data_IF_254945217545
#
_entry.id   IF_254945217545
#
_cell.length_a   1.000
_cell.length_b   1.000
_cell.length_c   1.000
_cell.angle_alpha   90.00
_cell.angle_beta   90.00
_cell.angle_gamma   90.00
#
_symmetry.space_group_name_H-M   'P 1'
#
loop_
_entity.id
_entity.type
_entity.pdbx_description
1 polymer ?
#
# COMPACT_ATOMS: atom_id res chain seq x y z
N UNK A 1 -3.73 -26.60 18.61
CA UNK A 1 -2.96 -25.55 19.03
C UNK A 1 -2.44 -25.35 17.60
N UNK A 2 -3.24 -24.01 16.80
CA UNK A 2 -2.88 -23.21 15.92
C UNK A 2 -1.17 -23.01 15.92
N UNK A 3 -0.56 -22.98 14.32
CA UNK A 3 1.08 -22.52 14.63
C UNK A 3 0.88 -21.04 14.61
N UNK A 4 2.17 -20.99 14.89
CA UNK A 4 2.41 -18.76 14.82
C UNK A 4 1.25 -18.61 13.46
N UNK A 5 0.82 -17.48 13.57
CA UNK A 5 0.19 -16.37 12.57
C UNK A 5 1.16 -16.48 11.92
N UNK A 6 0.73 -16.75 10.23
CA UNK A 6 1.80 -16.28 8.93
C UNK A 6 1.10 -14.73 9.15
N UNK A 7 2.39 -14.21 8.74
CA UNK A 7 1.83 -12.76 8.19
C UNK A 7 2.87 -12.71 6.86
N UNK A 8 2.37 -12.22 5.56
CA UNK A 8 2.72 -12.05 4.18
C UNK A 8 2.28 -10.16 4.42
N UNK A 9 3.48 -9.79 3.63
CA UNK A 9 3.17 -8.37 2.87
C UNK A 9 3.95 -8.20 2.08
N UNK A 10 2.53 -7.16 1.07
CA UNK A 10 3.33 -6.74 0.05
C UNK A 10 3.09 -4.96 -0.23
N UNK A 11 3.49 -4.45 -0.49
CA UNK A 11 3.75 -3.05 -1.05
C UNK A 11 3.46 -2.78 -2.64
N UNK A 12 2.38 -2.31 -3.23
CA UNK A 12 2.03 -1.94 -4.54
C UNK A 12 1.70 -1.04 -4.72
N UNK A 13 2.06 -0.26 -5.91
CA UNK A 13 1.59 0.99 -6.54
C UNK A 13 0.39 0.71 -7.29
N UNK A 14 -0.77 1.66 -6.50
CA UNK A 14 -2.35 0.97 -6.69
C UNK A 14 -2.82 2.08 -8.19
N UNK A 15 -1.98 2.33 -8.91
CA UNK A 15 -2.30 3.18 -9.87
C UNK A 15 -3.32 4.66 -9.88
N UNK A 16 -3.69 5.27 -11.40
CA UNK A 16 -4.75 6.41 -11.21
C UNK A 16 -6.43 6.12 -11.15
N UNK A 17 -6.87 6.57 -10.00
CA UNK A 17 -8.15 6.39 -9.78
C UNK A 17 -8.96 5.14 -9.80
N UNK A 18 -9.73 5.10 -10.56
CA UNK A 18 -10.39 4.01 -11.72
C UNK A 18 -9.88 3.03 -12.81
N UNK A 19 -9.01 4.02 -13.17
CA UNK A 19 -8.53 3.82 -14.55
C UNK A 19 -8.29 2.28 -14.84
N UNK A 20 -7.44 1.34 -13.81
CA UNK A 20 -7.17 -0.09 -13.68
C UNK A 20 -8.75 -0.43 -14.21
N UNK A 21 -9.59 -0.96 -13.22
CA UNK A 21 -10.47 -1.52 -13.21
C UNK A 21 -11.43 -0.97 -14.80
N UNK A 22 -11.52 -0.09 -14.68
CA UNK A 22 -11.68 0.60 -16.99
C UNK A 22 -11.25 -0.29 -17.69
N UNK A 23 -10.29 0.09 -17.61
CA UNK A 23 -8.85 -0.64 -18.63
C UNK A 23 -9.54 -2.26 -19.23
N UNK A 24 -9.70 -2.63 -17.60
CA UNK A 24 -9.81 -4.21 -17.20
C UNK A 24 -11.78 -4.61 -18.67
N UNK A 25 -12.19 -3.38 -18.15
CA UNK A 25 -13.92 -3.65 -18.75
C UNK A 25 -14.02 -2.72 -19.87
N UNK A 26 -12.48 -2.25 -20.44
CA UNK A 26 -12.97 -1.90 -22.21
C UNK A 26 -12.65 -3.01 -23.20
N UNK A 27 -13.22 -2.99 -24.37
CA UNK A 27 -13.43 -3.82 -25.21
C UNK A 27 -11.59 -4.18 -26.02
N UNK A 28 -11.90 -5.39 -26.88
CA UNK A 28 -10.72 -5.12 -27.42
C UNK A 28 -11.05 -4.36 -28.74
N UNK A 29 -10.26 -3.41 -28.58
CA UNK A 29 -10.36 -2.36 -30.29
C UNK A 29 -10.88 -1.22 -30.08
N UNK A 30 -11.32 -0.91 -28.67
CA UNK A 30 -11.13 0.51 -28.52
C UNK A 30 -9.71 1.26 -28.67
N UNK A 31 -9.93 2.08 -29.29
CA UNK A 31 -8.05 3.12 -28.92
C UNK A 31 -7.79 3.64 -27.71
N UNK A 32 -8.07 2.99 -26.69
CA UNK A 32 -7.85 3.40 -25.34
C UNK A 32 -6.15 3.05 -24.94
N UNK A 33 -5.34 3.98 -24.43
CA UNK A 33 -4.23 3.92 -24.10
C UNK A 33 -4.17 3.32 -22.94
N UNK A 34 -3.34 2.16 -22.92
CA UNK A 34 -3.55 1.51 -21.51
C UNK A 34 -2.14 1.81 -20.47
N UNK A 35 -2.50 2.39 -19.61
CA UNK A 35 -1.63 2.63 -18.71
C UNK A 35 -0.92 1.85 -17.49
N UNK A 36 -1.80 1.25 -17.28
CA UNK A 36 -1.91 -0.04 -15.63
C UNK A 36 -1.32 -1.33 -16.47
N UNK A 37 -1.46 -1.72 -17.52
CA UNK A 37 -1.21 -3.11 -18.15
C UNK A 37 0.13 -3.67 -17.31
N UNK A 38 0.92 -3.61 -17.55
CA UNK A 38 2.07 -4.39 -16.21
C UNK A 38 1.33 -4.37 -14.87
N UNK A 39 1.12 -3.48 -14.42
CA UNK A 39 0.51 -3.16 -12.55
C UNK A 39 -0.81 -4.06 -12.92
N UNK A 40 -1.62 -4.46 -13.34
CA UNK A 40 -2.72 -5.28 -13.68
C UNK A 40 -2.46 -6.63 -13.33
N UNK A 41 -1.52 -7.24 -14.32
CA UNK A 41 -0.54 -8.56 -14.42
C UNK A 41 -0.01 -8.67 -13.53
N UNK A 42 0.71 -7.76 -12.79
CA UNK A 42 1.60 -8.00 -11.91
C UNK A 42 0.51 -8.02 -10.05
N UNK A 43 -0.89 -7.63 -10.43
CA UNK A 43 -1.94 -7.93 -9.46
C UNK A 43 -2.21 -8.92 -9.36
N UNK A 44 -2.71 -9.35 -10.72
CA UNK A 44 -3.16 -10.63 -10.80
C UNK A 44 -2.60 -11.98 -10.37
N UNK A 45 -1.38 -12.03 -10.37
CA UNK A 45 -0.37 -13.04 -10.44
C UNK A 45 -0.05 -13.00 -9.43
N UNK A 46 0.39 -11.78 -8.10
CA UNK A 46 0.41 -11.54 -6.58
C UNK A 46 0.06 -12.32 -5.76
N UNK A 47 -1.33 -12.81 -6.37
CA UNK A 47 -1.73 -13.71 -5.15
C UNK A 47 -1.49 -15.08 -5.09
N UNK A 48 -0.95 -15.07 -6.27
CA UNK A 48 -0.37 -16.92 -6.69
C UNK A 48 1.00 -17.10 -5.78
N UNK A 49 1.49 -16.00 -5.56
CA UNK A 49 2.60 -15.99 -4.15
C UNK A 49 2.56 -15.83 -2.55
N UNK A 50 1.02 -15.77 -2.56
CA UNK A 50 0.67 -15.23 -1.13
C UNK A 50 -0.05 -16.59 -0.75
N UNK A 51 0.11 -17.46 -0.09
CA UNK A 51 -1.49 -18.23 0.57
C UNK A 51 -2.60 -17.01 0.53
N UNK A 52 -3.70 -17.62 0.67
CA UNK A 52 -5.12 -16.82 0.26
C UNK A 52 -5.30 -16.25 1.90
N UNK A 53 -5.32 -14.90 2.52
CA UNK A 53 -5.36 -14.25 3.87
C UNK A 53 -6.82 -14.72 4.30
N UNK A 54 -6.75 -14.99 5.86
CA UNK A 54 -8.13 -14.48 6.39
C UNK A 54 -8.79 -12.98 6.53
N UNK A 55 -7.73 -12.43 6.67
CA UNK A 55 -7.97 -11.06 6.86
C UNK A 55 -7.13 -9.70 6.38
N UNK A 56 -7.50 -9.04 5.28
CA UNK A 56 -6.22 -8.09 5.04
C UNK A 56 -6.30 -7.00 5.96
N UNK A 57 -4.70 -6.00 6.18
CA UNK A 57 -4.75 -5.04 6.63
C UNK A 57 -4.51 -3.93 5.47
N UNK A 58 -5.25 -3.01 5.15
CA UNK A 58 -4.66 -1.95 4.16
C UNK A 58 -4.42 -0.75 5.11
N UNK A 59 -3.14 -0.42 4.57
CA UNK A 59 -2.39 0.94 4.59
C UNK A 59 -2.30 1.50 3.18
N UNK A 60 -3.54 2.58 3.51
CA UNK A 60 -3.86 3.63 2.15
C UNK A 60 -3.37 4.88 1.74
N UNK A 61 -2.58 4.93 1.25
CA UNK A 61 -1.89 6.34 0.93
C UNK A 61 -3.13 7.73 0.62
N UNK A 62 -4.41 7.11 0.86
CA UNK A 62 -5.17 8.03 0.60
C UNK A 62 -5.95 8.44 1.74
N UNK A 63 -5.05 7.70 3.48
CA UNK A 63 -6.15 7.95 4.25
C UNK A 63 -5.39 8.81 5.35
N UNK A 64 -4.84 10.20 5.63
CA UNK A 64 -4.09 10.38 6.23
C UNK A 64 -4.90 11.39 7.43
N UNK A 65 -4.49 11.03 8.90
CA UNK A 65 -4.96 11.70 9.64
C UNK A 65 -3.96 12.05 10.86
N UNK A 66 -4.44 12.69 11.96
CA UNK A 66 -3.48 13.04 13.34
C UNK A 66 -3.15 12.42 14.39
N UNK A 67 -3.63 11.17 14.37
CA UNK A 67 -3.40 10.20 14.83
C UNK A 67 -4.00 8.85 14.37
N UNK A 68 -3.06 7.55 14.63
CA UNK A 68 -3.47 6.60 13.59
C UNK A 68 -5.18 5.98 13.97
N UNK A 69 -5.82 6.13 12.78
CA UNK A 69 -6.98 5.08 12.62
C UNK A 69 -7.45 4.00 12.43
N UNK A 70 -7.95 3.16 12.97
CA UNK A 70 -8.36 1.97 11.72
C UNK A 70 -9.84 1.82 11.97
N UNK A 71 -10.28 1.46 10.85
CA UNK A 71 -11.67 1.08 10.16
C UNK A 71 -12.65 -0.08 11.50
N UNK A 72 -13.69 0.25 11.65
CA UNK A 72 -14.34 -1.14 12.72
C UNK A 72 -15.52 -0.76 12.28
N UNK A 73 -16.06 -0.44 11.21
CA UNK A 73 -17.57 -0.95 10.36
C UNK A 73 -17.84 -1.99 9.57
N UNK A 74 -19.25 -3.14 10.20
CA UNK A 74 -19.10 -4.39 9.31
C UNK A 74 -19.10 -4.82 8.09
N UNK A 75 -19.79 -3.69 7.25
CA UNK A 75 -19.95 -3.08 6.35
C UNK A 75 -19.59 -1.98 5.49
N UNK A 76 -18.80 -1.59 5.65
CA UNK A 76 -17.71 -0.16 4.88
C UNK A 76 -18.74 0.02 3.46
N UNK A 77 -18.90 1.14 3.22
CA UNK A 77 -19.18 1.41 1.81
C UNK A 77 -17.95 2.11 1.23
N UNK A 78 -17.94 1.89 -0.53
CA UNK A 78 -17.22 2.59 -0.91
C UNK A 78 -17.07 4.23 -1.11
N UNK A 79 -15.79 4.72 -0.64
CA UNK A 79 -15.49 6.24 -1.03
C UNK A 79 -14.69 6.57 -2.19
N UNK A 80 -15.69 7.28 -3.25
CA UNK A 80 -15.17 7.16 -4.21
C UNK A 80 -14.00 8.36 -4.38
N UNK A 81 -12.78 8.38 -3.88
CA UNK A 81 -11.85 9.72 -3.69
C UNK A 81 -11.33 10.17 -4.94
N UNK A 82 -12.22 9.72 -6.08
CA UNK A 82 -11.59 10.45 -7.51
C UNK A 82 -12.47 11.09 -8.16
N UNK A 83 -11.93 11.88 -9.23
CA UNK A 83 -13.11 12.73 -9.96
C UNK A 83 -12.75 12.98 -11.31
N UNK A 84 -13.94 13.31 -12.00
CA UNK A 84 -13.85 13.56 -13.93
C UNK A 84 -13.89 12.61 -14.43
N UNK A 85 -14.21 11.30 -13.82
CA UNK A 85 -14.72 9.77 -14.76
C UNK A 85 -16.02 9.79 -14.83
N UNK A 86 -16.32 9.03 -16.29
CA UNK A 86 -17.56 8.73 -16.64
C UNK A 86 -18.10 7.66 -15.32
N UNK A 87 -19.48 7.92 -15.50
CA UNK A 87 -20.75 7.39 -14.49
C UNK A 87 -20.09 6.27 -14.42
N UNK A 88 -19.67 4.90 -15.24
CA UNK A 88 -19.33 3.62 -14.90
C UNK A 88 -18.18 3.68 -13.52
N UNK A 89 -17.33 4.08 -13.71
CA UNK A 89 -16.19 4.48 -12.17
C UNK A 89 -16.86 4.64 -11.04
N UNK A 90 -18.06 5.51 -11.01
CA UNK A 90 -18.90 5.32 -9.39
C UNK A 90 -19.74 4.44 -9.40
N UNK A 91 -20.01 3.46 -10.45
CA UNK A 91 -20.82 2.24 -9.96
C UNK A 91 -20.17 1.06 -9.38
N UNK A 92 -18.33 1.12 -9.38
CA UNK A 92 -17.62 0.63 -9.24
C UNK A 92 -17.89 -0.40 -8.00
N UNK A 93 -18.44 -1.65 -7.80
CA UNK A 93 -18.60 -1.99 -6.30
C UNK A 93 -17.87 -3.45 -5.73
N UNK A 94 -16.84 -3.27 -4.86
CA UNK A 94 -16.39 -4.25 -3.88
C UNK A 94 -16.37 -4.65 -2.75
N UNK A 95 -17.75 -5.76 -2.30
CA UNK A 95 -18.67 -5.33 -1.09
C UNK A 95 -17.61 -6.18 0.01
N UNK A 96 -16.12 -5.97 0.39
CA UNK A 96 -15.71 -6.58 0.95
C UNK A 96 -16.10 -6.24 2.77
N UNK A 97 -16.26 -6.88 3.30
CA UNK A 97 -16.72 -7.02 4.98
C UNK A 97 -16.01 -6.41 6.08
N UNK A 98 -15.75 -5.69 6.63
CA UNK A 98 -14.85 -5.23 7.75
C UNK A 98 -14.92 -6.20 8.52
N UNK A 99 -13.94 -5.97 9.87
CA UNK A 99 -13.73 -6.80 11.04
C UNK A 99 -13.43 -6.06 11.98
N UNK A 100 -14.43 -5.68 12.85
CA UNK A 100 -14.65 -4.47 13.92
C UNK A 100 -13.72 -5.39 15.33
N UNK A 101 -13.79 -6.37 15.54
CA UNK A 101 -13.46 -7.08 16.76
C UNK A 101 -11.98 -7.12 16.33
N UNK A 102 -11.15 -7.53 15.29
CA UNK A 102 -9.76 -7.34 14.95
C UNK A 102 -9.42 -5.67 14.64
N UNK A 103 -9.99 -5.13 14.14
CA UNK A 103 -9.93 -3.45 14.31
C UNK A 103 -10.07 -3.14 15.61
N UNK A 104 -10.45 -3.37 16.71
CA UNK A 104 -10.54 -2.97 18.08
C UNK A 104 -8.99 -4.04 18.84
N UNK A 105 -9.47 -4.85 18.05
CA UNK A 105 -7.95 -4.96 18.98
C UNK A 105 -6.40 -4.93 17.88
N UNK A 106 -6.78 -4.19 17.24
CA UNK A 106 -5.20 -3.48 16.51
C UNK A 106 -5.54 -2.11 17.38
N UNK A 107 -6.06 -1.18 17.78
CA UNK A 107 -6.09 0.06 18.27
C UNK A 107 -5.91 -0.21 19.77
N UNK A 108 -6.26 -1.35 20.19
CA UNK A 108 -5.86 -1.21 21.91
C UNK A 108 -4.42 -2.16 22.28
N UNK A 109 -3.73 -2.93 21.25
CA UNK A 109 -2.62 -3.11 20.85
C UNK A 109 -1.66 -1.73 20.95
N UNK A 110 -2.08 -0.98 19.51
CA UNK A 110 -1.41 0.08 19.25
C UNK A 110 -1.03 1.00 20.52
N UNK A 111 -2.49 1.14 21.04
CA UNK A 111 -2.39 2.04 22.38
C UNK A 111 -1.57 1.90 23.26
N UNK A 112 -1.24 -0.01 23.96
CA UNK A 112 -0.84 0.01 24.64
C UNK A 112 0.79 -0.16 24.75
N UNK A 113 1.01 -0.18 23.12
CA UNK A 113 2.74 0.49 22.89
C UNK A 113 2.22 1.58 22.64
N UNK A 114 2.43 2.78 23.57
CA UNK A 114 2.10 4.13 23.16
C UNK A 114 1.90 4.93 21.54
N UNK A 115 1.34 4.05 20.81
CA UNK A 115 1.23 4.66 19.59
C UNK A 115 -0.18 5.59 20.01
N UNK A 116 -0.86 6.61 20.19
CA UNK A 116 -2.39 6.54 19.90
C UNK A 116 -3.05 6.58 18.74
N UNK A 117 -4.45 5.55 19.25
CA UNK A 117 -4.85 5.13 17.63
C UNK A 117 -6.33 5.09 17.97
N UNK A 118 -7.32 5.00 17.34
CA UNK A 118 -9.18 4.77 17.81
C UNK A 118 -9.28 4.15 16.69
N UNK A 119 -10.69 3.44 17.04
CA UNK A 119 -11.33 2.76 15.96
C UNK A 119 -12.16 4.14 15.34
N UNK A 120 -12.32 3.45 13.98
CA UNK A 120 -13.27 4.95 12.64
C UNK A 120 -14.62 4.06 12.36
N UNK A 121 -15.18 4.21 12.39
CA UNK A 121 -17.00 3.08 12.49
C UNK A 121 -17.56 3.54 11.02
N UNK A 122 -17.34 4.85 10.58
CA UNK A 122 -18.30 5.38 9.36
C UNK A 122 -17.25 5.93 8.11
N UNK A 123 -16.19 5.65 8.34
CA UNK A 123 -15.36 5.81 7.30
C UNK A 123 -16.14 4.31 6.16
N UNK A 124 -15.67 4.64 4.82
CA UNK A 124 -15.67 3.71 3.76
C UNK A 124 -14.47 3.04 3.38
N UNK A 125 -14.40 2.46 2.07
CA UNK A 125 -13.23 2.00 1.79
C UNK A 125 -13.09 2.80 0.89
N UNK A 126 -11.60 3.14 0.46
CA UNK A 126 -11.13 4.41 -0.69
C UNK A 126 -10.58 3.34 -1.74
N UNK A 127 -10.33 3.84 -3.02
CA UNK A 127 -9.62 3.64 -4.19
C UNK A 127 -8.43 2.88 -3.95
N UNK A 128 -7.59 3.33 -3.39
CA UNK A 128 -6.29 2.98 -2.72
C UNK A 128 -6.18 1.65 -2.55
N UNK A 129 -7.79 0.84 -1.85
CA UNK A 129 -8.06 -0.47 -1.21
C UNK A 129 -8.98 -1.40 -2.07
N UNK A 130 -9.89 -0.87 -2.54
CA UNK A 130 -10.62 -1.40 -3.38
C UNK A 130 -10.90 -1.47 -4.88
N UNK A 131 -9.75 -1.06 -5.44
CA UNK A 131 -9.14 -1.21 -7.06
C UNK A 131 -8.16 -2.11 -6.86
N UNK A 132 -7.28 -2.13 -6.65
CA UNK A 132 -6.38 -3.05 -6.33
C UNK A 132 -6.90 -4.56 -6.08
N UNK A 133 -7.49 -4.65 -4.72
CA UNK A 133 -8.00 -5.74 -4.38
C UNK A 133 -9.34 -6.17 -5.23
N UNK A 134 -10.04 -5.50 -6.01
CA UNK A 134 -11.17 -5.70 -7.04
C UNK A 134 -10.31 -6.69 -8.33
N UNK A 135 -8.53 -6.50 -8.01
CA UNK A 135 -7.85 -7.16 -9.20
C UNK A 135 -7.25 -8.39 -8.39
N UNK A 136 -6.72 -8.32 -7.55
CA UNK A 136 -5.99 -8.93 -6.62
C UNK A 136 -7.27 -10.76 -5.97
N UNK A 137 -8.10 -10.37 -5.56
CA UNK A 137 -9.36 -10.78 -4.88
C UNK A 137 -10.76 -10.29 -5.14
N UNK A 138 -11.10 -10.79 -6.82
CA UNK A 138 -12.34 -9.92 -7.18
C UNK A 138 -13.80 -10.84 -6.89
N UNK A 139 -13.54 -12.19 -5.80
CA UNK A 139 -14.88 -12.15 -4.81
C UNK A 139 -15.20 -11.44 -3.51
N UNK A 140 -13.70 -10.94 -3.30
CA UNK A 140 -14.31 -9.75 -2.11
C UNK A 140 -15.09 -10.55 -0.61
N UNK A 141 -14.65 -11.60 -0.50
CA UNK A 141 -14.71 -12.49 -0.16
C UNK A 141 -13.79 -12.49 1.38
N UNK A 142 -12.64 -11.63 1.30
CA UNK A 142 -11.69 -11.69 2.56
C UNK A 142 -12.08 -10.47 3.23
N UNK A 143 -12.58 -10.36 4.91
CA UNK A 143 -12.60 -9.38 5.76
C UNK A 143 -11.46 -8.21 5.63
N UNK A 144 -11.64 -7.02 5.32
CA UNK A 144 -10.95 -6.24 5.05
C UNK A 144 -10.63 -4.67 6.69
N UNK A 145 -9.75 -4.46 6.57
CA UNK A 145 -9.28 -3.63 7.92
C UNK A 145 -8.12 -2.66 7.41
N UNK A 146 -8.54 -0.91 7.11
CA UNK A 146 -7.82 0.32 6.64
C UNK A 146 -7.15 0.65 7.89
N UNK A 147 -5.99 0.88 7.55
CA UNK A 147 -5.37 1.50 8.71
C UNK A 147 -4.79 2.90 7.98
N UNK A 148 -5.03 4.27 8.78
CA UNK A 148 -4.57 5.46 8.28
C UNK A 148 -2.48 5.94 8.40
N UNK A 149 -2.66 6.57 7.44
CA UNK A 149 -1.26 7.10 7.56
C UNK A 149 -1.05 7.94 8.67
N UNK A 150 -0.36 8.53 9.38
CA UNK A 150 0.22 10.01 10.41
C UNK A 150 1.03 10.70 9.64
N UNK A 151 1.18 11.95 8.78
CA UNK A 151 1.84 12.47 8.62
C UNK A 151 1.57 14.34 9.26
N UNK A 152 3.11 14.48 9.15
CA UNK A 152 3.06 16.07 9.65
C UNK A 152 3.85 16.72 8.75
N UNK A 153 4.71 17.87 9.07
CA UNK A 153 5.60 18.75 8.73
C UNK A 153 7.58 18.23 8.53
N UNK A 154 7.37 16.95 9.02
CA UNK A 154 8.76 16.43 9.14
C UNK A 154 8.69 14.67 8.86
N UNK A 155 9.62 14.46 7.46
CA UNK A 155 9.61 13.74 6.29
C UNK A 155 10.15 12.58 7.12
N UNK A 156 11.35 12.72 8.24
CA UNK A 156 12.20 12.00 8.65
C UNK A 156 11.48 11.37 9.77
N UNK A 157 10.44 11.92 10.96
CA UNK A 157 9.41 11.94 11.89
C UNK A 157 8.67 10.56 10.75
N UNK A 158 7.86 11.12 10.25
CA UNK A 158 6.77 10.47 9.60
C UNK A 158 7.44 8.92 9.02
N UNK A 159 8.95 8.97 8.46
CA UNK A 159 9.01 7.81 7.67
C UNK A 159 9.83 7.05 8.80
N UNK A 160 10.12 7.14 10.52
CA UNK A 160 10.29 6.64 11.00
C UNK A 160 9.24 6.20 11.92
N UNK A 161 8.11 6.93 12.30
CA UNK A 161 6.76 6.64 12.38
C UNK A 161 6.28 5.50 12.15
N UNK A 162 5.94 5.26 10.87
CA UNK A 162 5.66 4.37 10.07
C UNK A 162 6.14 3.05 9.96
N UNK A 163 7.41 3.44 9.70
CA UNK A 163 8.61 1.95 10.28
C UNK A 163 7.76 1.24 11.47
N UNK A 164 7.74 2.19 12.97
CA UNK A 164 7.35 1.61 13.99
C UNK A 164 6.09 0.84 13.93
N UNK A 165 4.91 1.72 13.53
CA UNK A 165 3.98 1.07 13.34
C UNK A 165 4.03 0.14 12.54
N UNK A 166 4.41 0.00 11.60
CA UNK A 166 4.70 -1.89 10.95
C UNK A 166 5.34 -2.89 11.88
N UNK A 167 6.14 -2.62 12.66
CA UNK A 167 6.29 -3.29 14.05
C UNK A 167 5.62 -3.59 14.68
N UNK A 168 4.66 -2.87 15.39
CA UNK A 168 3.88 -3.20 16.15
C UNK A 168 2.47 -4.03 15.45
N UNK A 169 2.17 -3.65 14.16
CA UNK A 169 1.25 -4.24 13.94
C UNK A 169 1.56 -5.82 13.64
N UNK A 170 2.86 -6.18 13.40
CA UNK A 170 3.29 -7.41 13.29
C UNK A 170 3.07 -7.63 14.56
N UNK A 171 3.46 -7.31 15.78
CA UNK A 171 3.51 -7.97 16.77
C UNK A 171 1.97 -7.82 17.47
N UNK A 172 1.27 -7.12 17.06
CA UNK A 172 0.14 -6.80 17.90
C UNK A 172 -0.86 -8.61 17.13
N UNK A 173 -0.29 -9.07 15.50
CA UNK A 173 -1.31 -9.96 14.97
C UNK A 173 -0.44 -11.22 15.42
N UNK A 174 0.70 -11.64 15.90
CA UNK A 174 1.78 -12.66 16.34
C UNK A 174 0.94 -12.42 17.78
N UNK A 175 0.38 -11.96 18.44
CA UNK A 175 -0.27 -11.74 19.88
C UNK A 175 -1.62 -11.93 19.92
N UNK A 176 -2.27 -11.79 19.17
CA UNK A 176 -4.01 -11.98 18.35
C UNK A 176 -3.83 -13.36 18.44
N UNK A 177 -3.17 -14.22 17.65
CA UNK A 177 -3.38 -15.50 17.35
C UNK A 177 -4.82 -15.83 16.65
N UNK A 178 -5.44 -15.23 16.14
CA UNK A 178 -6.99 -15.39 15.69
C UNK A 178 -7.18 -15.73 14.15
N UNK A 179 -5.85 -15.54 13.64
CA UNK A 179 -6.15 -16.54 12.21
C UNK A 179 -4.53 -16.84 11.20
N UNK A 180 -5.17 -17.78 10.93
CA UNK A 180 -3.82 -18.38 10.05
C UNK A 180 -3.03 -17.45 9.35
N UNK A 181 -3.55 -16.73 8.43
CA UNK A 181 -2.88 -16.18 7.51
C UNK A 181 -3.16 -14.67 7.45
N UNK A 182 -2.54 -13.72 8.08
CA UNK A 182 -2.99 -11.89 7.70
C UNK A 182 -1.83 -11.38 6.40
N UNK A 183 -3.32 -10.57 5.46
CA UNK A 183 -1.82 -10.20 4.65
C UNK A 183 -1.44 -8.53 5.07
N UNK A 184 -0.90 -7.55 5.17
CA UNK A 184 -0.38 -6.41 5.24
C UNK A 184 -0.23 -6.12 4.07
N UNK A 185 -1.29 -5.38 3.68
CA UNK A 185 -1.17 -4.82 2.46
C UNK A 185 -0.87 -2.95 2.03
N UNK A 186 0.70 -2.36 1.97
CA UNK A 186 0.32 -1.14 1.85
C UNK A 186 0.04 -0.85 0.21
N UNK A 187 -0.52 0.02 0.35
CA UNK A 187 -1.14 0.46 -1.05
C UNK A 187 -0.72 1.95 -1.22
N UNK A 188 0.21 2.34 -1.87
CA UNK A 188 0.52 3.62 -2.47
C UNK A 188 0.59 3.81 -3.52
N UNK A 189 2.15 4.33 -4.09
CA UNK A 189 2.95 4.38 -5.20
C UNK A 189 4.24 4.74 -5.01
N UNK A 190 5.18 3.65 -5.74
CA UNK A 190 6.55 3.96 -5.52
C UNK A 190 7.20 5.73 -6.44
N UNK A 191 6.15 6.23 -7.20
CA UNK A 191 6.16 7.47 -7.84
C UNK A 191 4.95 8.13 -7.76
N UNK A 192 5.02 9.24 -7.07
CA UNK A 192 3.84 10.04 -6.94
C UNK A 192 4.12 11.20 -7.26
N UNK A 193 4.27 12.02 -8.21
CA UNK A 193 4.52 13.64 -8.64
C UNK A 193 3.31 13.65 -10.00
N UNK A 194 2.29 14.42 -9.19
CA UNK A 194 1.02 14.32 -10.51
C UNK A 194 1.79 15.07 -11.91
N UNK A 195 2.36 15.73 -11.60
CA UNK A 195 3.11 16.94 -12.91
C UNK A 195 4.17 16.09 -13.53
N UNK A 196 4.53 15.70 -13.18
CA UNK A 196 5.84 14.52 -13.28
C UNK A 196 5.16 12.92 -14.40
N UNK A 197 3.46 12.70 -13.82
CA UNK A 197 3.38 11.67 -14.57
C UNK A 197 2.72 12.05 -16.29
N UNK A 198 2.87 13.21 -16.76
CA UNK A 198 2.39 14.37 -17.93
C UNK A 198 3.54 15.14 -18.84
N UNK A 199 4.97 15.34 -17.71
CA UNK A 199 5.87 15.34 -18.18
C UNK A 199 6.28 14.20 -18.82
N UNK A 200 6.56 14.74 -20.55
CA UNK A 200 7.09 13.40 -21.62
C UNK A 200 8.83 13.51 -21.76
N UNK A 201 9.16 14.57 -21.09
CA UNK A 201 10.55 14.62 -21.47
C UNK A 201 11.51 14.24 -20.72
N UNK A 202 12.62 13.99 -21.53
CA UNK A 202 13.89 12.36 -20.95
C UNK A 202 14.25 13.10 -19.76
N UNK A 203 14.32 14.10 -19.26
CA UNK A 203 14.67 14.30 -18.15
C UNK A 203 14.00 14.22 -16.95
N UNK A 204 12.50 13.81 -17.19
CA UNK A 204 11.34 14.08 -16.62
C UNK A 204 11.57 11.92 -15.99
N UNK A 205 11.86 11.23 -17.36
CA UNK A 205 11.77 10.07 -17.11
C UNK A 205 13.24 9.44 -16.31
N UNK A 206 14.01 10.53 -16.74
CA UNK A 206 15.65 9.91 -16.01
C UNK A 206 15.62 10.18 -14.40
N UNK A 207 14.63 11.28 -14.37
CA UNK A 207 14.54 11.65 -12.63
C UNK A 207 13.81 9.92 -12.34
N UNK A 208 12.52 9.95 -12.52
CA UNK A 208 11.80 8.82 -12.11
C UNK A 208 12.80 7.69 -12.14
N UNK A 209 13.19 7.35 -12.65
CA UNK A 209 14.43 6.27 -13.11
C UNK A 209 15.38 6.01 -12.22
N UNK A 210 16.09 7.47 -11.58
CA UNK A 210 17.10 7.36 -10.30
C UNK A 210 16.61 7.08 -9.33
N UNK A 211 15.51 7.71 -9.20
CA UNK A 211 14.99 7.26 -7.56
C UNK A 211 14.17 5.73 -7.67
N UNK A 212 13.51 5.28 -8.77
CA UNK A 212 12.91 3.89 -8.89
C UNK A 212 14.33 3.50 -8.99
N UNK A 213 15.43 3.46 -9.46
CA UNK A 213 16.59 2.32 -9.35
C UNK A 213 17.02 1.93 -7.81
N UNK A 214 17.37 3.33 -6.93
CA UNK A 214 17.73 3.79 -5.70
C UNK A 214 16.38 2.72 -4.61
N UNK A 215 15.32 2.93 -5.12
CA UNK A 215 14.49 2.65 -4.05
C UNK A 215 14.44 0.96 -3.90
N UNK A 216 14.38 0.05 -5.09
CA UNK A 216 15.24 -1.04 -6.10
C UNK A 216 16.10 -1.23 -4.97
N UNK A 217 17.30 -1.20 -5.70
CA UNK A 217 18.46 -1.42 -4.90
C UNK A 217 18.10 -1.32 -2.93
N UNK A 218 17.60 -0.30 -2.44
CA UNK A 218 17.50 -0.40 -1.42
C UNK A 218 16.67 -1.30 -0.29
N UNK A 219 15.96 -1.61 -1.35
CA UNK A 219 15.02 -2.53 -0.92
C UNK A 219 15.22 -3.94 -0.84
N UNK A 220 16.36 -4.61 -2.22
CA UNK A 220 16.59 -5.83 -2.39
C UNK A 220 18.31 -6.14 -1.82
N UNK A 221 18.70 -5.18 -2.13
CA UNK A 221 20.55 -5.32 -2.24
C UNK A 221 20.48 -6.31 -0.67
N UNK A 222 21.54 -7.63 -0.64
CA UNK A 222 22.04 -7.90 0.65
C UNK A 222 23.27 -7.17 0.49
N UNK A 223 23.41 -6.24 0.37
CA UNK A 223 24.97 -5.76 0.65
C UNK A 223 24.73 -4.62 1.75
N UNK A 224 23.67 -4.33 2.38
CA UNK A 224 23.08 -3.21 3.08
C UNK A 224 22.55 -3.83 4.43
N UNK A 225 23.28 -3.56 5.18
CA UNK A 225 22.79 -4.21 6.74
C UNK A 225 21.54 -3.37 6.72
N UNK A 226 20.63 -4.35 7.43
CA UNK A 226 19.05 -3.62 8.41
C UNK A 226 19.04 -2.44 9.05
N UNK A 227 20.33 -2.00 9.70
CA UNK A 227 20.59 -0.51 9.84
C UNK A 227 20.43 0.01 9.01
N UNK A 228 21.26 0.19 8.15
CA UNK A 228 21.76 1.24 6.99
C UNK A 228 20.11 1.12 6.43
N UNK A 229 19.86 -0.02 5.68
CA UNK A 229 18.47 -0.44 5.07
C UNK A 229 17.60 0.83 5.68
N UNK A 230 17.04 0.34 7.01
CA UNK A 230 16.19 1.48 7.69
C UNK A 230 16.39 2.78 8.15
N UNK A 231 18.31 3.76 7.89
CA UNK A 231 18.68 4.54 7.57
C UNK A 231 18.17 5.09 6.30
N UNK A 232 18.98 4.49 5.04
CA UNK A 232 17.92 5.19 3.99
C UNK A 232 16.23 5.19 3.60
N UNK A 233 15.54 4.35 4.27
CA UNK A 233 14.73 5.09 4.40
C UNK A 233 13.78 6.27 5.18
N UNK A 234 14.42 5.87 6.38
CA UNK A 234 13.93 7.32 7.33
C UNK A 234 14.70 8.37 7.19
N UNK A 235 15.44 8.05 5.58
CA UNK A 235 16.40 9.59 4.84
C UNK A 235 16.02 9.51 3.67
N UNK A 236 14.50 8.66 2.90
CA UNK A 236 14.44 8.35 1.84
C UNK A 236 14.37 10.06 0.58
N UNK A 237 14.06 10.84 1.78
CA UNK A 237 13.60 12.48 1.15
C UNK A 237 15.54 13.05 0.73
N UNK A 238 16.31 12.68 0.85
CA UNK A 238 17.69 12.70 0.79
C UNK A 238 18.20 11.86 -0.56
N UNK A 239 17.73 10.73 -0.88
CA UNK A 239 17.49 10.16 -2.03
C UNK A 239 17.97 10.73 -3.14
N UNK A 240 18.44 10.55 -4.72
CA UNK A 240 18.31 10.49 -5.79
C UNK A 240 17.25 11.03 -6.21
N UNK A 241 16.63 12.22 -6.55
CA UNK A 241 15.61 12.72 -7.32
C UNK A 241 14.08 12.08 -6.35
N UNK A 242 14.55 12.23 -4.92
CA UNK A 242 13.26 11.91 -4.35
C UNK A 242 12.13 13.03 -3.96
N UNK A 243 12.43 14.02 -4.21
CA UNK A 243 11.93 14.94 -3.83
C UNK A 243 10.66 15.18 -5.07
N UNK A 244 11.39 15.02 -6.31
CA UNK A 244 10.98 14.76 -7.82
C UNK A 244 10.02 13.82 -7.38
N UNK A 245 10.33 12.81 -6.98
CA UNK A 245 9.33 11.55 -7.18
C UNK A 245 8.10 11.36 -5.97
N UNK A 246 8.39 11.97 -5.32
CA UNK A 246 7.27 12.57 -3.78
C UNK A 246 7.44 13.86 -3.61
N UNK A 247 7.00 14.65 -4.16
CA UNK A 247 6.27 16.19 -3.77
C UNK A 247 6.46 15.92 -1.68
N UNK A 248 5.64 15.06 -1.81
CA UNK A 248 4.89 14.47 -0.68
C UNK A 248 5.18 13.06 -0.20
N UNK A 249 5.05 12.34 0.66
CA UNK A 249 5.36 11.28 1.47
C UNK A 249 4.51 10.95 1.07
N UNK A 250 2.95 10.65 1.31
CA UNK A 250 1.85 9.64 1.71
C UNK A 250 1.71 8.22 0.93
N UNK A 251 2.03 8.57 -0.48
CA UNK A 251 2.11 7.62 -1.33
C UNK A 251 3.54 6.18 -1.08
N UNK A 252 4.12 7.09 -0.16
CA UNK A 252 5.58 6.12 -0.19
C UNK A 252 5.36 5.70 1.36
N UNK A 253 4.88 6.26 2.11
CA UNK A 253 4.73 5.69 3.34
C UNK A 253 4.26 4.60 3.94
N UNK A 254 3.15 3.87 3.44
CA UNK A 254 2.50 2.22 2.93
C UNK A 254 3.65 1.14 3.04
N UNK A 255 5.13 1.93 2.09
CA UNK A 255 6.03 0.58 2.04
C UNK A 255 7.15 1.03 3.22
N UNK A 256 6.79 1.99 3.97
CA UNK A 256 7.41 1.95 5.31
C UNK A 256 7.27 1.46 6.12
N UNK A 257 5.33 0.79 6.31
CA UNK A 257 4.91 0.63 7.19
C UNK A 257 5.52 -1.16 6.76
N UNK A 258 5.17 -1.63 5.60
CA UNK A 258 5.16 -3.09 5.03
C UNK A 258 7.28 -3.36 5.80
N UNK A 259 7.92 -2.26 5.30
CA UNK A 259 9.25 -2.96 5.94
C UNK A 259 9.33 -2.74 7.04
N UNK A 260 8.51 -1.87 8.14
CA UNK A 260 8.65 -2.23 9.49
C UNK A 260 7.93 -3.57 10.14
N UNK A 261 7.01 -3.96 9.59
CA UNK A 261 6.43 -5.70 9.90
C UNK A 261 7.55 -6.60 9.40
N UNK A 262 8.24 -6.03 8.75
CA UNK A 262 9.88 -7.61 8.00
C UNK A 262 10.83 -7.24 8.84
N UNK A 263 11.71 -5.84 8.25
CA UNK A 263 12.94 -5.52 9.24
C UNK A 263 13.81 -6.57 8.28
N UNK A 264 13.52 -6.62 7.07
CA UNK A 264 14.42 -7.67 5.98
C UNK A 264 14.25 -6.67 4.86
N UNK A 265 14.89 -7.07 4.14
CA UNK A 265 15.39 -7.05 2.55
C UNK A 265 13.67 -7.60 2.32
N UNK A 266 13.13 -7.28 0.55
CA UNK A 266 11.77 -7.72 0.19
C UNK A 266 12.53 -9.45 -0.47
N UNK A 267 11.77 -10.32 -0.41
CA UNK A 267 11.77 -11.52 -0.81
C UNK A 267 11.54 -11.70 -2.63
N UNK A 268 10.46 -10.60 -2.88
CA UNK A 268 10.46 -10.18 -4.37
C UNK A 268 10.18 -8.92 -4.68
N UNK A 269 10.52 -8.45 -6.00
CA UNK A 269 10.30 -7.04 -5.67
C UNK A 269 9.76 -7.22 -7.36
N UNK A 270 9.11 -6.60 -7.95
CA UNK A 270 8.87 -6.00 -9.25
C UNK A 270 9.01 -4.46 -9.98
N UNK A 271 9.06 -4.96 -11.26
CA UNK A 271 9.62 -3.50 -11.86
C UNK A 271 8.54 -3.35 -12.67
N UNK A 272 7.90 -2.10 -12.97
CA UNK A 272 6.69 -2.03 -13.63
C UNK A 272 6.60 -0.35 -14.58
N UNK A 273 6.14 -0.32 -15.40
CA UNK A 273 5.31 0.68 -15.61
C UNK A 273 4.14 1.44 -15.50
N UNK A 274 4.18 2.63 -14.48
CA UNK A 274 2.73 3.23 -13.93
C UNK A 274 2.58 4.73 -14.80
N UNK A 275 1.74 4.68 -15.35
CA UNK A 275 1.29 5.60 -16.22
C UNK A 275 2.05 5.77 -17.45
N UNK A 276 3.19 6.62 -17.02
CA UNK A 276 4.21 7.09 -18.15
C UNK A 276 5.46 6.69 -16.94
N UNK A 277 5.47 6.40 -16.04
CA UNK A 277 6.75 6.25 -15.26
C UNK A 277 7.11 4.96 -14.45
N UNK A 278 8.76 4.80 -14.10
CA UNK A 278 8.85 3.33 -13.63
C UNK A 278 8.11 3.30 -12.47
N UNK A 279 7.93 2.33 -11.74
CA UNK A 279 7.33 2.29 -10.52
C UNK A 279 7.98 1.07 -10.06
N UNK A 280 6.89 0.49 -8.97
CA UNK A 280 7.82 -0.66 -8.26
C UNK A 280 7.18 -1.26 -7.52
N UNK A 281 6.89 -2.33 -7.14
CA UNK A 281 6.13 -2.97 -6.01
C UNK A 281 7.24 -4.47 -5.03
N UNK A 282 6.73 -4.71 -4.27
CA UNK A 282 7.60 -5.60 -3.23
C UNK A 282 7.03 -6.19 -2.35
N UNK A 283 7.07 -7.61 -2.16
CA UNK A 283 6.27 -8.65 -0.88
C UNK A 283 7.82 -9.01 -0.29
N UNK A 284 7.02 -9.69 0.97
CA UNK A 284 7.91 -10.34 1.84
C UNK A 284 6.70 -11.05 2.14
N UNK A 285 7.00 -13.30 2.10
CA UNK A 285 6.29 -14.10 1.94
C UNK A 285 6.56 -14.38 3.55
N UNK A 286 5.09 -14.52 4.26
CA UNK A 286 5.00 -14.76 5.59
C UNK A 286 5.32 -16.12 5.67
#
# INVERSE_FOLDING_TARGET
>A
MTGPTRISTAYISHGGGPLPLLEIQSQEGEMQTRYHTEMIETLITLPQEIAKPDVIIVISAHWEEAVVKVTAGPKPDLIYDYYGFPEQAYSLKYPAKGNAEFANNIVNGLNTRGITAKAERTRGFDHGMFIPLSIMYPAADIPCVQVSLVTGSNKRRDAQFHISLGKALKEIIDNIGAFEHVLILGSGSSFHNMHGFFDSSEEALHKATRFNNWLQTTMRSSAYSEVERKSRLVEWFTGPEAQYAHPKEEHLLPLHVCYGANNKAVDNAFSLTLLTKPASMFLWKG
#
